data_IF_080993855343
#
_entry.id   IF_080993855343
#
_cell.length_a   1.000
_cell.length_b   1.000
_cell.length_c   1.000
_cell.angle_alpha   90.00
_cell.angle_beta   90.00
_cell.angle_gamma   90.00
#
_symmetry.space_group_name_H-M   'P 1'
#
loop_
_entity.id
_entity.type
_entity.pdbx_description
1 polymer ?
#
# COMPACT_ATOMS: atom_id res chain seq x y z
N UNK A 1 -22.32 12.07 -36.87
CA UNK A 1 -20.86 11.20 -37.02
C UNK A 1 -20.68 10.18 -36.45
N UNK A 2 -21.07 8.91 -37.29
CA UNK A 2 -20.66 7.77 -36.68
C UNK A 2 -19.31 7.39 -36.55
N UNK A 3 -18.67 7.04 -35.45
CA UNK A 3 -17.56 6.40 -35.22
C UNK A 3 -17.92 5.16 -35.43
N UNK A 4 -16.60 4.88 -36.04
CA UNK A 4 -15.87 3.43 -36.62
C UNK A 4 -16.84 2.01 -35.42
N UNK A 5 -17.37 0.82 -35.76
CA UNK A 5 -18.23 0.15 -34.67
C UNK A 5 -17.04 -0.87 -34.37
N UNK A 6 -17.48 -1.60 -33.32
CA UNK A 6 -16.88 -2.45 -32.65
C UNK A 6 -16.24 -3.99 -33.93
N UNK A 7 -15.37 -2.93 -34.74
CA UNK A 7 -14.61 -4.22 -35.52
C UNK A 7 -12.86 -3.79 -34.67
N UNK A 8 -11.65 -4.71 -34.34
CA UNK A 8 -10.65 -4.99 -34.36
C UNK A 8 -10.06 -4.02 -35.02
N UNK A 9 -9.27 -3.16 -34.56
CA UNK A 9 -8.49 -2.00 -35.62
C UNK A 9 -7.47 -3.02 -36.76
N UNK A 10 -7.47 -2.97 -37.80
CA UNK A 10 -6.86 -3.73 -38.73
C UNK A 10 -5.26 -2.99 -38.40
N UNK A 11 -3.88 -3.77 -38.18
CA UNK A 11 -3.25 -3.20 -38.15
C UNK A 11 -2.88 -2.30 -39.90
N UNK A 12 -2.44 -1.11 -38.89
CA UNK A 12 -2.57 -0.03 -39.62
C UNK A 12 -0.89 0.07 -40.10
N UNK A 13 -0.42 -0.07 -41.28
CA UNK A 13 0.76 -0.22 -41.88
C UNK A 13 1.20 1.64 -41.86
N UNK A 14 1.60 1.79 -41.00
CA UNK A 14 2.20 2.93 -41.13
C UNK A 14 3.71 2.75 -42.01
N UNK A 15 3.65 3.77 -43.17
CA UNK A 15 4.65 4.09 -43.71
C UNK A 15 5.39 5.49 -43.68
N UNK A 16 6.55 4.77 -42.58
CA UNK A 16 7.72 5.68 -41.80
C UNK A 16 9.04 5.11 -42.63
N UNK A 17 9.42 5.95 -43.98
CA UNK A 17 10.31 5.67 -44.49
C UNK A 17 11.29 5.91 -43.88
N UNK A 18 12.27 4.80 -42.94
CA UNK A 18 13.39 3.88 -42.54
C UNK A 18 13.22 3.16 -43.60
N UNK A 19 14.26 2.52 -43.82
CA UNK A 19 14.50 1.44 -44.84
C UNK A 19 14.50 -0.24 -43.50
N UNK A 20 13.19 -0.70 -44.07
CA UNK A 20 13.01 -1.19 -43.28
C UNK A 20 13.66 -2.51 -42.59
N UNK A 21 14.68 -2.97 -42.90
CA UNK A 21 15.93 -3.56 -42.47
C UNK A 21 16.75 -2.31 -41.10
N UNK A 22 16.53 -1.24 -41.35
CA UNK A 22 17.31 -0.40 -40.06
C UNK A 22 16.20 -1.01 -38.84
N UNK A 23 14.77 -0.86 -39.50
CA UNK A 23 14.01 -0.70 -38.13
C UNK A 23 13.91 -2.45 -37.77
N UNK A 24 13.84 -3.37 -38.57
CA UNK A 24 13.55 -4.87 -38.50
C UNK A 24 15.14 -5.36 -37.43
N UNK A 25 16.29 -5.06 -37.59
CA UNK A 25 17.53 -5.25 -36.93
C UNK A 25 17.57 -4.17 -35.77
N UNK A 26 16.88 -3.22 -35.56
CA UNK A 26 16.58 -2.65 -33.99
C UNK A 26 15.65 -3.29 -33.44
N UNK A 27 14.47 -3.63 -33.94
CA UNK A 27 13.73 -5.13 -33.51
C UNK A 27 14.34 -5.91 -32.59
N UNK A 28 15.43 -6.78 -33.58
CA UNK A 28 16.36 -7.64 -33.32
C UNK A 28 16.74 -7.57 -32.11
N UNK A 29 17.41 -6.77 -32.06
CA UNK A 29 18.15 -6.35 -30.93
C UNK A 29 17.59 -5.78 -29.66
N UNK A 30 16.88 -5.33 -29.73
CA UNK A 30 15.41 -5.26 -28.24
C UNK A 30 15.10 -6.48 -28.11
N UNK A 31 14.90 -7.43 -28.93
CA UNK A 31 14.13 -8.56 -28.71
C UNK A 31 15.26 -9.46 -27.70
N UNK A 32 16.75 -9.37 -28.47
CA UNK A 32 17.87 -10.33 -27.62
C UNK A 32 18.33 -9.09 -26.42
N UNK A 33 17.77 -8.28 -26.38
CA UNK A 33 18.22 -7.21 -24.91
C UNK A 33 17.13 -7.83 -23.74
N UNK A 34 15.92 -7.76 -24.26
CA UNK A 34 14.74 -8.11 -23.39
C UNK A 34 14.27 -9.52 -22.89
N UNK A 35 14.63 -10.35 -24.05
CA UNK A 35 14.05 -12.02 -24.28
C UNK A 35 15.09 -12.66 -22.54
N UNK A 36 14.46 -13.06 -21.86
CA UNK A 36 15.01 -13.94 -20.77
C UNK A 36 15.09 -14.98 -20.94
N UNK A 37 15.94 -16.18 -21.43
CA UNK A 37 15.37 -17.13 -21.38
C UNK A 37 15.56 -17.85 -20.21
N UNK A 38 14.74 -18.93 -19.91
CA UNK A 38 14.24 -19.70 -18.97
C UNK A 38 15.30 -20.36 -17.98
N UNK A 39 16.38 -20.41 -18.79
CA UNK A 39 17.93 -20.80 -17.89
C UNK A 39 17.87 -19.33 -16.98
N UNK A 40 18.03 -18.75 -17.56
CA UNK A 40 18.82 -17.10 -16.82
C UNK A 40 17.61 -17.08 -15.56
N UNK A 41 16.27 -17.12 -16.01
CA UNK A 41 15.30 -17.00 -15.07
C UNK A 41 15.70 -17.89 -13.76
N UNK A 42 16.09 -19.24 -13.97
CA UNK A 42 16.47 -20.30 -12.99
C UNK A 42 17.55 -20.02 -11.87
N UNK A 43 18.72 -19.22 -13.13
CA UNK A 43 19.97 -18.76 -12.16
C UNK A 43 19.92 -17.56 -11.16
N UNK A 44 18.44 -16.71 -11.97
CA UNK A 44 18.02 -15.46 -11.01
C UNK A 44 16.99 -15.97 -9.24
N UNK A 45 16.47 -16.90 -10.14
CA UNK A 45 15.50 -17.49 -8.83
C UNK A 45 16.39 -18.35 -7.61
N UNK A 46 17.44 -18.61 -7.72
CA UNK A 46 18.56 -19.35 -6.93
C UNK A 46 19.36 -18.46 -6.18
N UNK A 47 19.55 -17.07 -7.29
CA UNK A 47 20.10 -16.02 -6.06
C UNK A 47 19.42 -15.60 -5.17
N UNK A 48 18.22 -15.20 -6.09
CA UNK A 48 17.23 -14.79 -5.20
C UNK A 48 16.85 -15.46 -3.64
N UNK A 49 16.81 -16.70 -4.20
CA UNK A 49 16.54 -17.51 -2.54
C UNK A 49 17.51 -17.29 -1.39
N UNK A 50 19.08 -17.54 -1.99
CA UNK A 50 20.15 -17.23 -1.21
C UNK A 50 20.30 -15.22 -0.49
N UNK A 51 19.52 -14.73 -1.41
CA UNK A 51 19.33 -12.97 -0.74
C UNK A 51 18.17 -12.68 0.32
N UNK A 52 16.92 -13.88 0.26
CA UNK A 52 16.19 -14.07 1.20
C UNK A 52 16.61 -14.63 2.40
N UNK A 53 17.18 -15.88 2.12
CA UNK A 53 18.11 -16.15 3.35
C UNK A 53 19.21 -15.74 3.89
N UNK A 54 20.26 -14.82 3.09
CA UNK A 54 20.85 -13.82 3.70
C UNK A 54 20.17 -12.91 4.40
N UNK A 55 19.20 -12.35 4.07
CA UNK A 55 18.64 -11.35 4.60
C UNK A 55 17.87 -11.82 5.99
N UNK A 56 17.45 -13.04 6.39
CA UNK A 56 17.61 -13.36 7.63
C UNK A 56 18.09 -13.93 8.59
N UNK A 57 19.48 -13.71 7.97
CA UNK A 57 20.54 -13.51 9.22
C UNK A 57 20.90 -12.36 10.03
N UNK A 58 21.28 -12.21 10.72
CA UNK A 58 21.85 -11.19 11.96
C UNK A 58 22.72 -9.99 11.36
N UNK A 59 23.71 -10.70 10.20
CA UNK A 59 24.70 -9.69 8.94
C UNK A 59 23.50 -9.12 8.34
N UNK A 60 22.04 -9.71 7.78
CA UNK A 60 21.75 -9.24 7.26
C UNK A 60 21.98 -9.09 5.89
N UNK A 61 21.19 -8.77 4.58
CA UNK A 61 20.92 -8.52 3.42
C UNK A 61 20.68 -7.28 2.84
N UNK A 62 20.96 -7.34 0.89
CA UNK A 62 20.62 -6.09 0.43
C UNK A 62 18.77 -6.55 0.57
N UNK A 63 18.15 -7.47 0.80
CA UNK A 63 16.67 -7.56 0.98
C UNK A 63 16.16 -7.73 2.44
N UNK A 64 15.56 -6.66 3.17
CA UNK A 64 15.58 -6.34 4.54
C UNK A 64 14.92 -7.20 5.48
N UNK A 65 14.34 -8.32 4.77
CA UNK A 65 13.32 -9.44 5.62
C UNK A 65 12.55 -9.08 6.45
N UNK A 66 12.17 -7.69 6.99
CA UNK A 66 11.74 -7.11 8.24
C UNK A 66 10.13 -8.27 8.83
N UNK A 67 10.70 -8.59 9.87
CA UNK A 67 9.53 -9.42 10.79
C UNK A 67 8.14 -8.48 10.35
N UNK A 68 6.91 -9.28 10.56
CA UNK A 68 5.72 -8.83 10.16
C UNK A 68 5.20 -8.86 11.45
N UNK A 69 5.49 -9.49 12.53
CA UNK A 69 4.64 -9.97 13.62
C UNK A 69 3.75 -9.95 13.53
N UNK A 70 2.64 -10.74 12.36
CA UNK A 70 1.88 -11.36 12.30
C UNK A 70 2.28 -12.69 12.66
N UNK A 71 1.98 -13.74 14.01
CA UNK A 71 2.64 -14.93 14.62
C UNK A 71 1.68 -16.34 14.45
N UNK A 72 0.48 -15.76 13.47
CA UNK A 72 -0.69 -16.72 13.08
C UNK A 72 -1.37 -16.71 11.79
N UNK A 73 -1.71 -17.69 10.88
CA UNK A 73 -2.62 -17.74 9.77
C UNK A 73 -4.12 -17.77 9.88
N UNK A 74 -4.39 -16.76 9.21
CA UNK A 74 -6.15 -16.78 9.77
C UNK A 74 -6.43 -18.13 9.18
N UNK A 75 -7.34 -18.62 9.66
CA UNK A 75 -8.22 -19.77 9.56
C UNK A 75 -10.04 -19.94 8.68
N UNK A 76 -10.12 -18.51 8.47
CA UNK A 76 -11.60 -17.93 7.96
C UNK A 76 -12.36 -18.04 9.12
N UNK A 77 -12.37 -18.51 10.09
CA UNK A 77 -13.77 -18.67 10.96
C UNK A 77 -13.15 -17.14 12.08
N UNK A 78 -12.62 -16.01 11.67
CA UNK A 78 -12.44 -15.09 12.36
C UNK A 78 -13.94 -14.70 12.12
N UNK A 79 -14.73 -13.77 13.09
CA UNK A 79 -15.58 -13.01 13.40
C UNK A 79 -15.58 -11.67 13.68
N UNK A 80 -16.43 -10.51 13.48
CA UNK A 80 -16.79 -9.44 14.12
C UNK A 80 -16.02 -8.12 13.05
N UNK A 81 -16.05 -7.09 13.76
CA UNK A 81 -15.84 -5.83 12.84
C UNK A 81 -14.64 -5.08 13.78
N UNK A 82 -14.15 -4.67 12.07
CA UNK A 82 -12.49 -4.24 11.89
C UNK A 82 -12.70 -3.23 11.32
N UNK A 83 -11.71 -2.14 11.78
CA UNK A 83 -11.50 -1.26 11.47
C UNK A 83 -10.25 -1.27 10.43
N UNK A 84 -10.24 -0.41 9.20
CA UNK A 84 -8.87 -0.45 8.55
C UNK A 84 -8.50 1.10 8.24
N UNK A 85 -7.15 1.79 8.34
CA UNK A 85 -7.09 3.02 7.66
C UNK A 85 -5.64 2.68 6.76
N UNK A 86 -5.51 3.27 5.88
CA UNK A 86 -4.85 3.03 4.70
C UNK A 86 -4.35 4.50 4.32
N UNK A 87 -2.89 4.82 4.52
CA UNK A 87 -2.71 6.06 4.09
C UNK A 87 -1.58 5.93 3.10
N UNK A 88 -2.49 6.28 1.61
CA UNK A 88 -1.89 6.44 0.33
C UNK A 88 -0.96 7.69 -0.10
N UNK A 89 -0.55 7.71 -1.08
CA UNK A 89 0.05 9.24 -1.44
C UNK A 89 -0.63 10.18 -1.85
N UNK A 90 -2.13 10.14 -2.03
CA UNK A 90 -3.31 10.83 -2.61
C UNK A 90 -4.42 10.88 -2.06
N UNK A 91 -4.54 9.61 -1.41
CA UNK A 91 -6.00 9.83 -0.34
C UNK A 91 -5.47 8.76 0.85
N UNK A 92 -6.30 8.92 1.70
CA UNK A 92 -6.06 8.26 2.95
C UNK A 92 -7.81 7.23 2.48
N UNK A 93 -8.02 6.18 2.82
CA UNK A 93 -9.02 5.22 2.83
C UNK A 93 -9.02 4.80 4.20
N UNK A 94 -10.59 4.62 4.73
CA UNK A 94 -10.85 3.66 5.64
C UNK A 94 -12.02 3.29 5.36
N UNK A 95 -11.50 1.42 5.81
CA UNK A 95 -12.46 0.53 5.49
C UNK A 95 -13.39 0.13 6.90
N UNK A 96 -14.46 -0.22 7.13
CA UNK A 96 -14.88 -1.18 7.94
C UNK A 96 -14.94 -2.87 7.78
N UNK A 97 -14.37 -3.39 8.22
CA UNK A 97 -14.29 -5.20 7.69
C UNK A 97 -15.46 -5.83 8.35
N UNK A 98 -16.50 -6.40 8.16
CA UNK A 98 -17.29 -6.99 8.91
C UNK A 98 -17.33 -8.86 8.36
N UNK A 99 -15.93 -9.31 8.69
CA UNK A 99 -16.62 -11.08 9.15
C UNK A 99 -17.95 -11.58 9.85
N UNK A 100 -18.04 -12.51 9.13
CA UNK A 100 -19.61 -12.57 9.40
C UNK A 100 -18.93 -14.38 9.86
N UNK A 101 -20.01 -14.83 10.56
CA UNK A 101 -19.82 -16.66 11.15
C UNK A 101 -19.88 -17.51 9.92
N UNK A 102 -20.11 -17.21 8.17
CA UNK A 102 -19.85 -18.01 7.46
C UNK A 102 -18.04 -18.13 6.95
N UNK A 103 -17.49 -19.31 7.15
CA UNK A 103 -16.19 -19.63 6.63
C UNK A 103 -15.67 -18.38 5.67
N UNK A 104 -14.89 -17.83 5.58
CA UNK A 104 -13.94 -16.42 4.77
C UNK A 104 -14.71 -15.41 3.97
N UNK A 105 -16.12 -15.60 4.91
CA UNK A 105 -17.25 -14.28 4.18
C UNK A 105 -17.16 -12.99 4.91
N UNK A 106 -16.65 -11.77 4.46
CA UNK A 106 -16.79 -10.19 4.86
C UNK A 106 -17.87 -9.93 3.62
N UNK A 107 -17.91 -8.33 4.60
CA UNK A 107 -18.61 -7.47 4.00
C UNK A 107 -17.25 -5.97 3.93
N UNK A 108 -16.91 -4.96 3.62
CA UNK A 108 -16.43 -3.95 3.19
C UNK A 108 -17.44 -2.98 3.50
N UNK A 109 -17.47 -1.49 4.02
CA UNK A 109 -17.87 -0.87 3.90
C UNK A 109 -16.54 0.36 3.59
N UNK A 110 -16.37 1.52 2.84
CA UNK A 110 -15.26 1.77 2.50
C UNK A 110 -15.29 3.40 2.18
N UNK A 111 -14.62 4.33 2.65
CA UNK A 111 -14.77 5.93 1.33
C UNK A 111 -13.46 6.19 1.76
N UNK A 112 -13.69 7.18 1.13
CA UNK A 112 -11.86 7.74 0.31
C UNK A 112 -11.56 9.19 0.56
N UNK A 113 -11.16 10.19 1.31
CA UNK A 113 -10.46 11.12 1.93
C UNK A 113 -9.50 11.56 0.94
N UNK A 114 -9.70 12.70 0.21
CA UNK A 114 -8.84 13.30 -0.50
C UNK A 114 -7.76 14.08 0.08
N UNK A 115 -6.27 13.65 0.20
CA UNK A 115 -5.16 14.15 1.28
C UNK A 115 -4.83 15.62 0.56
N UNK A 116 -5.14 16.74 1.29
CA UNK A 116 -4.88 17.90 0.51
C UNK A 116 -3.42 18.28 0.45
N UNK A 117 -2.58 18.85 -0.49
CA UNK A 117 -1.34 18.79 -0.37
C UNK A 117 -0.58 19.61 0.39
N UNK A 118 -1.05 20.78 1.06
CA UNK A 118 -0.24 21.23 2.28
C UNK A 118 -0.08 20.47 3.50
N UNK A 119 -1.05 19.54 3.54
CA UNK A 119 -0.72 18.32 4.56
C UNK A 119 0.67 17.17 3.99
N UNK A 120 1.19 16.92 2.75
CA UNK A 120 2.22 16.77 2.86
C UNK A 120 3.38 17.22 3.02
N UNK A 121 3.77 18.49 3.35
CA UNK A 121 4.96 19.56 3.48
C UNK A 121 4.64 20.40 4.89
N UNK A 122 3.30 20.13 5.45
CA UNK A 122 2.70 21.11 6.62
C UNK A 122 3.51 20.19 8.27
N UNK A 123 2.82 20.42 9.40
CA UNK A 123 3.17 20.27 10.35
C UNK A 123 2.35 18.96 10.56
N UNK A 124 3.55 18.17 11.55
CA UNK A 124 3.41 16.16 11.83
C UNK A 124 1.27 16.61 12.39
N UNK A 125 1.34 17.74 13.34
CA UNK A 125 -0.14 17.41 14.15
C UNK A 125 -1.08 17.60 13.15
N UNK A 126 -0.94 18.26 11.91
CA UNK A 126 -2.03 18.38 11.21
C UNK A 126 -2.14 17.55 10.30
N UNK A 127 -1.45 16.99 10.34
CA UNK A 127 -1.69 14.89 9.16
C UNK A 127 -2.42 14.42 10.32
N UNK A 128 -2.11 14.17 11.20
CA UNK A 128 -2.89 13.55 12.39
C UNK A 128 -4.22 13.75 12.80
N UNK A 129 -4.10 15.00 13.21
CA UNK A 129 -5.24 15.33 13.14
C UNK A 129 -6.61 15.49 12.21
N UNK A 130 -6.02 15.83 10.51
CA UNK A 130 -7.23 15.52 9.60
C UNK A 130 -7.35 13.59 9.39
N UNK A 131 -6.16 13.35 9.71
CA UNK A 131 -6.31 11.31 9.55
C UNK A 131 -7.52 10.90 10.60
N UNK A 132 -7.56 11.31 12.09
CA UNK A 132 -8.86 11.55 12.99
C UNK A 132 -9.44 12.02 12.76
N UNK A 133 -10.26 13.14 12.51
CA UNK A 133 -10.86 13.44 11.57
C UNK A 133 -11.57 12.60 10.59
N UNK A 134 -10.85 12.03 9.70
CA UNK A 134 -11.63 11.17 8.44
C UNK A 134 -11.95 10.09 9.26
N UNK A 135 -11.75 9.69 10.22
CA UNK A 135 -12.03 8.39 10.71
C UNK A 135 -13.10 8.98 11.28
N UNK A 136 -12.98 9.65 12.19
CA UNK A 136 -14.39 10.10 13.39
C UNK A 136 -15.81 10.25 12.28
N UNK A 137 -15.10 10.91 11.19
CA UNK A 137 -16.56 11.03 10.28
C UNK A 137 -16.61 9.75 9.90
N UNK A 138 -16.10 9.09 9.65
CA UNK A 138 -16.76 7.41 9.11
C UNK A 138 -17.15 7.03 9.71
N UNK A 139 -16.52 6.87 11.24
CA UNK A 139 -17.46 6.21 12.53
C UNK A 139 -18.50 6.54 12.67
N UNK A 140 -19.09 8.18 12.69
CA UNK A 140 -20.65 8.51 12.62
C UNK A 140 -21.23 7.96 11.63
N UNK A 141 -20.55 8.05 10.43
CA UNK A 141 -21.87 7.53 9.51
C UNK A 141 -22.03 6.29 8.99
N UNK A 142 -20.75 5.47 9.46
CA UNK A 142 -21.53 4.14 8.85
C UNK A 142 -21.39 3.29 9.96
N UNK A 143 -20.85 3.61 10.86
CA UNK A 143 -20.88 2.36 12.22
C UNK A 143 -21.76 2.79 13.69
N UNK A 144 -22.21 4.09 13.24
CA UNK A 144 -23.69 4.38 14.08
C UNK A 144 -23.60 4.71 15.62
N UNK A 145 -23.64 5.31 16.33
CA UNK A 145 -23.36 5.87 17.43
C UNK A 145 -23.46 4.71 18.96
N UNK A 146 -23.94 3.61 18.51
CA UNK A 146 -23.81 2.71 20.00
C UNK A 146 -23.03 1.90 19.55
N UNK A 147 -21.36 2.16 19.35
CA UNK A 147 -20.50 1.64 19.52
C UNK A 147 -20.52 1.71 20.72
N UNK A 148 -20.85 0.16 21.78
CA UNK A 148 -20.31 0.44 22.89
C UNK A 148 -18.70 -0.15 22.93
N UNK A 149 -18.40 -0.47 21.79
CA UNK A 149 -17.32 -1.51 22.04
C UNK A 149 -16.28 -0.81 21.49
N UNK A 150 -14.77 -0.97 22.13
CA UNK A 150 -13.69 -0.83 21.28
C UNK A 150 -12.93 -1.10 19.77
N UNK A 151 -13.30 -0.61 19.14
CA UNK A 151 -13.23 -1.42 17.49
C UNK A 151 -12.01 -0.99 17.44
N UNK A 152 -11.20 -2.64 16.80
CA UNK A 152 -9.58 -2.77 16.71
C UNK A 152 -9.58 -2.20 14.83
N UNK A 153 -8.32 -1.60 14.81
CA UNK A 153 -8.03 -0.55 13.88
C UNK A 153 -6.65 -1.25 13.29
N UNK A 154 -6.60 -1.48 11.93
CA UNK A 154 -5.38 -1.38 11.44
C UNK A 154 -4.86 -0.33 10.65
N UNK A 155 -3.76 0.01 10.77
CA UNK A 155 -2.88 0.91 10.20
C UNK A 155 -2.30 0.58 9.26
N UNK A 156 -2.26 0.45 7.72
CA UNK A 156 -1.39 0.14 6.81
C UNK A 156 -0.87 1.98 6.27
N UNK A 157 0.03 1.54 6.75
CA UNK A 157 1.02 3.05 6.65
C UNK A 157 2.31 2.71 5.63
N UNK A 158 1.93 2.67 4.77
CA UNK A 158 2.70 2.27 3.26
C UNK A 158 4.23 3.15 3.07
N UNK A 159 4.54 3.48 3.59
CA UNK A 159 5.82 4.42 4.17
C UNK A 159 7.47 3.34 4.69
N UNK A 160 8.27 3.97 4.29
CA UNK A 160 9.72 2.85 4.57
C UNK A 160 9.48 2.64 6.36
N UNK A 161 9.17 2.35 7.14
CA UNK A 161 8.92 2.17 8.54
C UNK A 161 9.33 0.74 9.13
N UNK A 162 10.38 0.53 9.97
CA UNK A 162 10.51 -0.11 11.21
C UNK A 162 9.93 -0.35 12.35
N UNK A 163 9.98 -1.61 12.22
CA UNK A 163 8.97 -2.11 13.69
C UNK A 163 9.37 -3.17 14.56
N UNK A 164 9.34 -3.19 15.56
CA UNK A 164 9.77 -3.92 16.62
C UNK A 164 8.62 -4.69 17.08
N UNK A 165 7.02 -4.30 17.45
CA UNK A 165 6.38 -5.08 17.55
C UNK A 165 5.01 -4.37 16.49
N UNK A 166 3.64 -5.04 16.37
CA UNK A 166 2.70 -4.75 15.38
C UNK A 166 1.93 -3.67 15.27
N UNK A 167 2.03 -3.17 16.62
CA UNK A 167 1.67 -2.01 17.15
C UNK A 167 2.14 -0.45 17.47
N UNK A 168 3.49 -0.68 16.80
CA UNK A 168 4.69 0.43 16.39
C UNK A 168 5.01 0.58 15.12
N UNK A 169 5.30 1.78 14.76
CA UNK A 169 5.93 1.78 13.54
C UNK A 169 6.93 3.54 13.59
N UNK A 170 8.16 2.56 13.58
CA UNK A 170 9.10 4.02 13.27
C UNK A 170 9.45 4.61 11.58
N UNK A 171 9.04 5.78 11.42
CA UNK A 171 8.83 5.94 10.29
C UNK A 171 10.47 6.29 9.83
N UNK A 172 11.48 5.58 8.80
CA UNK A 172 12.61 5.72 8.18
C UNK A 172 13.04 6.76 7.34
N UNK A 173 11.72 7.19 6.51
CA UNK A 173 11.83 8.27 5.74
C UNK A 173 10.31 8.46 4.84
N UNK A 174 10.27 10.13 4.56
CA UNK A 174 9.06 10.36 3.75
C UNK A 174 9.24 9.77 2.35
N UNK A 175 8.21 8.96 2.16
CA UNK A 175 8.31 9.12 0.05
C UNK A 175 6.64 9.75 -0.27
N UNK A 176 6.34 9.76 -1.90
CA UNK A 176 4.98 9.96 -2.15
C UNK A 176 5.22 11.18 -2.06
N UNK A 177 5.89 12.30 -2.14
CA UNK A 177 5.61 13.63 -2.27
C UNK A 177 5.59 14.05 -0.39
N UNK A 178 5.88 13.43 0.76
CA UNK A 178 5.62 13.92 2.20
C UNK A 178 6.80 14.14 2.59
N UNK A 179 7.04 14.95 3.50
CA UNK A 179 8.07 15.90 3.44
C UNK A 179 7.58 16.50 4.75
N UNK A 180 7.99 16.06 6.00
CA UNK A 180 6.83 16.51 7.10
C UNK A 180 7.91 16.56 8.34
N UNK A 181 8.47 17.47 9.08
CA UNK A 181 9.28 17.36 10.06
C UNK A 181 8.82 16.84 11.41
N UNK A 182 10.21 16.64 12.25
CA UNK A 182 9.66 15.80 13.32
C UNK A 182 8.95 14.06 13.30
N UNK A 183 8.84 13.85 12.17
CA UNK A 183 8.40 12.82 11.91
C UNK A 183 9.16 11.13 11.93
N UNK A 184 10.51 11.45 10.83
CA UNK A 184 11.20 10.86 10.86
C UNK A 184 11.94 10.26 11.82
N UNK A 185 12.67 9.11 12.20
CA UNK A 185 12.95 8.68 13.39
C UNK A 185 12.26 8.15 14.56
N UNK A 186 10.86 8.73 14.41
CA UNK A 186 9.79 8.15 15.28
C UNK A 186 8.56 7.69 15.17
N UNK A 187 8.11 6.70 16.25
CA UNK A 187 6.97 6.20 16.14
C UNK A 187 5.98 6.91 15.89
N UNK A 188 5.12 6.53 14.94
CA UNK A 188 4.00 7.23 14.27
C UNK A 188 2.44 6.85 15.27
N UNK A 189 2.52 5.90 15.73
CA UNK A 189 1.37 5.40 16.72
C UNK A 189 1.08 5.98 17.65
N UNK A 190 1.87 6.90 18.52
CA UNK A 190 1.53 7.65 19.60
C UNK A 190 1.24 9.09 19.26
N UNK A 191 1.27 9.32 17.90
CA UNK A 191 1.00 10.38 17.70
C UNK A 191 -0.26 10.44 16.80
N UNK A 192 -0.58 9.42 16.00
CA UNK A 192 -2.12 9.54 15.83
C UNK A 192 -3.14 9.12 16.64
N UNK A 193 -2.41 8.44 17.89
CA UNK A 193 -3.78 8.33 19.14
C UNK A 193 -3.98 9.25 19.74
N UNK A 194 -2.67 10.30 19.52
CA UNK A 194 -2.69 11.51 20.60
C UNK A 194 -3.54 12.37 19.67
N UNK A 195 -3.57 12.91 18.60
CA UNK A 195 -5.05 13.14 17.70
C UNK A 195 -6.24 12.29 17.87
N UNK A 196 -6.28 10.99 17.86
CA UNK A 196 -7.77 10.19 18.09
C UNK A 196 -8.21 10.51 19.53
N UNK A 197 -7.56 10.62 20.50
CA UNK A 197 -7.85 11.19 22.02
C UNK A 197 -8.76 12.36 21.91
N UNK A 198 -8.32 13.62 21.02
CA UNK A 198 -8.90 14.63 21.08
C UNK A 198 -10.24 14.07 20.50
N UNK A 199 -11.00 13.39 19.96
CA UNK A 199 -11.92 13.25 19.55
C UNK A 199 -12.97 12.15 20.66
N UNK A 200 -12.72 11.60 21.26
CA UNK A 200 -12.95 10.47 22.00
C UNK A 200 -14.13 11.12 23.60
N UNK A 201 -14.19 12.69 23.34
CA UNK A 201 -14.99 13.05 24.20
C UNK A 201 -16.00 13.32 24.36
#
# INVERSE_FOLDING_TARGET
MSGLGQNRLHDSNGSATHPADVIEKQIKLLEKMFIVPASKLKVVTDHFVKEITKGLTVEGGSIPMNPTWCMGFPDGKEQGRYLTLDLGGTNLRVCQVILSDKKSNFDIIQSKYRIPEELKTGGSDALWEYIADCLQQFVQAQCGKDIIEKLPLGFTFSFPATQNFIDHGILQRWTKGFNIDGVEGHDIVPMFLGAMEKRVK
#
